data_IF_758032866490
#
_entry.id   IF_758032866490
#
_cell.length_a   1.000
_cell.length_b   1.000
_cell.length_c   1.000
_cell.angle_alpha   90.00
_cell.angle_beta   90.00
_cell.angle_gamma   90.00
#
_symmetry.space_group_name_H-M   'P 1'
#
loop_
_entity.id
_entity.type
_entity.pdbx_description
1 polymer ?
#
# COMPACT_ATOMS: atom_id res chain seq x y z
N UNK A 1 -34.30 25.54 -17.44
CA UNK A 1 -33.22 24.44 -16.81
C UNK A 1 -33.55 23.07 -17.76
N UNK A 2 -32.29 22.70 -18.65
CA UNK A 2 -32.17 21.28 -19.43
C UNK A 2 -31.59 20.81 -18.39
N UNK A 3 -31.68 19.56 -18.18
CA UNK A 3 -30.94 18.76 -17.35
C UNK A 3 -30.22 18.16 -17.99
N UNK A 4 -28.63 18.50 -17.67
CA UNK A 4 -27.07 18.16 -18.45
C UNK A 4 -27.32 16.59 -18.23
N UNK A 5 -27.51 15.55 -19.99
CA UNK A 5 -27.44 14.47 -19.76
C UNK A 5 -26.01 14.31 -19.59
N UNK A 6 -25.95 13.62 -18.66
CA UNK A 6 -24.37 12.49 -17.79
C UNK A 6 -24.49 11.90 -19.28
N UNK A 7 -23.43 11.88 -19.99
CA UNK A 7 -22.95 10.58 -21.28
C UNK A 7 -21.81 10.03 -20.23
N UNK A 8 -22.88 8.73 -20.59
CA UNK A 8 -21.92 7.94 -19.74
C UNK A 8 -20.78 7.34 -20.32
N UNK A 9 -19.70 7.22 -19.43
CA UNK A 9 -18.23 6.77 -19.84
C UNK A 9 -18.04 5.88 -20.99
N UNK A 10 -17.02 6.54 -21.92
CA UNK A 10 -16.74 5.61 -22.84
C UNK A 10 -16.84 3.94 -22.92
N UNK A 11 -17.13 3.21 -23.39
CA UNK A 11 -16.72 1.37 -23.98
C UNK A 11 -15.22 1.41 -22.93
N UNK A 12 -14.33 2.21 -23.39
CA UNK A 12 -12.69 2.06 -23.66
C UNK A 12 -12.38 1.96 -21.98
N UNK A 13 -13.15 3.37 -21.41
CA UNK A 13 -12.58 3.88 -19.85
C UNK A 13 -13.81 2.96 -18.85
N UNK A 14 -14.69 2.28 -19.16
CA UNK A 14 -15.77 1.10 -18.56
C UNK A 14 -14.23 0.07 -18.45
N UNK A 15 -13.93 -0.28 -19.85
CA UNK A 15 -12.73 -1.54 -19.94
C UNK A 15 -12.06 -1.57 -18.89
N UNK A 16 -11.49 -0.29 -19.17
CA UNK A 16 -9.82 -0.17 -18.19
C UNK A 16 -10.11 -0.28 -16.63
N UNK A 17 -11.46 0.51 -16.29
CA UNK A 17 -11.98 0.54 -14.95
C UNK A 17 -12.21 -1.08 -14.42
N UNK A 18 -12.69 -1.89 -14.99
CA UNK A 18 -12.74 -3.11 -14.72
C UNK A 18 -11.25 -4.08 -14.78
N UNK A 19 -10.64 -3.96 -15.75
CA UNK A 19 -9.03 -4.29 -15.44
C UNK A 19 -8.22 -3.98 -14.28
N UNK A 20 -8.70 -2.58 -14.31
CA UNK A 20 -7.99 -1.54 -12.92
C UNK A 20 -8.84 -2.20 -11.51
N UNK A 21 -9.70 -2.54 -11.40
CA UNK A 21 -10.07 -3.46 -10.40
C UNK A 21 -10.03 -4.90 -10.39
N UNK A 22 -10.17 -5.45 -11.32
CA UNK A 22 -9.26 -7.26 -11.34
C UNK A 22 -8.03 -7.18 -10.69
N UNK A 23 -7.07 -5.35 -11.00
CA UNK A 23 -5.41 -5.66 -10.89
C UNK A 23 -5.81 -5.96 -9.07
N UNK A 24 -6.31 -4.90 -8.85
CA UNK A 24 -6.43 -4.05 -7.10
C UNK A 24 -6.72 -5.50 -6.61
N UNK A 25 -8.01 -6.48 -6.71
CA UNK A 25 -8.30 -7.43 -6.27
C UNK A 25 -7.55 -8.49 -6.08
N UNK A 26 -6.56 -8.80 -7.57
CA UNK A 26 -5.47 -9.05 -7.42
C UNK A 26 -4.54 -9.55 -6.35
N UNK A 27 -3.99 -8.13 -6.80
CA UNK A 27 -3.58 -7.91 -5.46
C UNK A 27 -3.56 -8.15 -4.11
N UNK A 28 -4.41 -7.57 -3.60
CA UNK A 28 -5.36 -7.35 -2.35
C UNK A 28 -5.21 -8.87 -1.68
N UNK A 29 -5.62 -9.95 -2.46
CA UNK A 29 -5.65 -11.47 -2.21
C UNK A 29 -3.84 -11.73 -1.78
N UNK A 30 -2.71 -11.36 -2.44
CA UNK A 30 -1.53 -11.54 -2.45
C UNK A 30 -1.14 -10.86 -0.85
N UNK A 31 -1.29 -9.70 -1.07
CA UNK A 31 -0.68 -8.97 -0.01
C UNK A 31 -1.20 -9.85 1.38
N UNK A 32 -2.66 -9.88 1.06
CA UNK A 32 -3.43 -10.60 2.46
C UNK A 32 -2.73 -11.98 2.73
N UNK A 33 -2.72 -12.66 2.19
CA UNK A 33 -2.01 -14.13 2.34
C UNK A 33 -0.32 -13.84 3.01
N UNK A 34 -0.05 -12.54 1.93
CA UNK A 34 1.31 -12.27 2.53
C UNK A 34 1.66 -11.64 4.34
N UNK A 35 0.64 -10.93 4.30
CA UNK A 35 0.52 -10.22 5.79
C UNK A 35 0.23 -11.65 7.02
N UNK A 36 -0.32 -13.25 6.77
CA UNK A 36 -0.78 -13.56 7.93
C UNK A 36 1.03 -14.38 8.12
N UNK A 37 1.58 -14.62 7.10
CA UNK A 37 2.66 -15.05 7.13
C UNK A 37 3.91 -13.73 8.67
N UNK A 38 3.53 -12.17 8.54
CA UNK A 38 4.11 -11.92 9.60
C UNK A 38 3.84 -12.49 10.65
N UNK A 39 2.80 -12.65 11.02
CA UNK A 39 2.14 -13.76 12.03
C UNK A 39 2.61 -14.68 12.58
N UNK A 40 3.26 -15.22 11.57
CA UNK A 40 3.75 -16.72 12.26
C UNK A 40 2.08 -17.77 11.89
N UNK A 41 1.34 -16.87 11.28
CA UNK A 41 0.23 -18.59 10.73
C UNK A 41 0.70 -19.44 9.61
N UNK A 42 0.18 -20.75 9.98
CA UNK A 42 0.74 -21.48 9.10
C UNK A 42 0.00 -21.41 7.69
N UNK A 43 0.89 -21.98 6.69
CA UNK A 43 -0.43 -21.92 5.04
C UNK A 43 -1.38 -22.96 5.14
N UNK A 44 -1.52 -23.90 5.85
CA UNK A 44 -2.73 -25.06 6.53
C UNK A 44 -3.62 -24.16 7.14
N UNK A 45 -3.43 -23.69 7.99
CA UNK A 45 -4.31 -22.22 8.75
C UNK A 45 -4.93 -21.29 8.08
N UNK A 46 -3.64 -20.54 6.87
CA UNK A 46 -4.44 -19.65 5.66
C UNK A 46 -5.30 -20.29 5.03
N UNK A 47 -4.83 -21.74 4.64
CA UNK A 47 -5.99 -22.21 3.54
C UNK A 47 -7.57 -22.51 4.10
N UNK A 48 -7.22 -23.15 5.44
CA UNK A 48 -8.23 -23.31 6.14
C UNK A 48 -9.67 -22.13 6.09
N UNK A 49 -8.62 -20.60 6.54
CA UNK A 49 -9.47 -19.56 6.97
C UNK A 49 -10.03 -18.83 5.82
N UNK A 50 -9.31 -19.02 4.47
CA UNK A 50 -9.76 -18.71 2.98
C UNK A 50 -10.58 -19.65 2.53
N UNK A 51 -10.65 -21.32 2.96
CA UNK A 51 -11.30 -22.03 1.91
C UNK A 51 -11.17 -22.44 0.89
N UNK A 52 -9.61 -22.56 0.50
CA UNK A 52 -8.75 -22.24 -0.80
C UNK A 52 -7.52 -24.07 -0.37
N UNK A 53 -7.18 -24.77 -1.21
CA UNK A 53 -5.90 -25.63 -1.13
C UNK A 53 -4.52 -24.89 -0.54
N UNK A 54 -3.92 -25.40 0.51
CA UNK A 54 -2.71 -25.30 0.71
C UNK A 54 -1.66 -24.98 -0.21
N UNK A 55 -2.03 -25.67 -1.72
CA UNK A 55 -1.29 -25.33 -3.04
C UNK A 55 -1.33 -24.51 -3.45
N UNK A 56 -2.58 -23.61 -3.45
CA UNK A 56 -2.82 -22.06 -3.66
C UNK A 56 -2.53 -21.15 -2.82
N UNK A 57 -2.50 -21.28 -1.58
CA UNK A 57 -1.61 -20.28 -0.50
C UNK A 57 -0.38 -20.26 -1.21
N UNK A 58 0.51 -21.38 -1.54
CA UNK A 58 1.71 -21.39 -1.91
C UNK A 58 2.58 -20.95 -3.02
N UNK A 59 1.33 -21.11 -3.89
CA UNK A 59 1.51 -20.23 -5.10
C UNK A 59 1.25 -19.26 -5.17
N UNK A 60 0.18 -18.40 -4.20
CA UNK A 60 0.04 -16.91 -4.08
C UNK A 60 1.23 -16.34 -3.50
N UNK A 61 1.85 -16.93 -2.62
CA UNK A 61 2.68 -16.64 -1.91
C UNK A 61 3.82 -16.83 -2.80
N UNK A 62 4.69 -17.78 -3.74
CA UNK A 62 5.28 -17.81 -4.58
C UNK A 62 5.33 -16.57 -5.76
N UNK A 63 3.96 -16.58 -6.14
CA UNK A 63 3.59 -15.17 -6.87
C UNK A 63 3.55 -13.34 -6.30
N UNK A 64 4.24 -13.53 -5.07
CA UNK A 64 4.15 -12.74 -4.20
C UNK A 64 5.48 -12.47 -4.27
N UNK A 65 6.56 -12.26 -4.75
CA UNK A 65 7.95 -12.45 -4.70
C UNK A 65 8.26 -10.65 -4.34
N UNK A 66 9.16 -10.14 -3.50
CA UNK A 66 9.63 -9.35 -3.01
C UNK A 66 9.54 -8.22 -4.81
N UNK A 67 10.48 -8.61 -5.26
CA UNK A 67 10.67 -7.75 -6.25
C UNK A 67 9.31 -7.22 -6.64
N UNK A 68 8.09 -8.13 -6.78
CA UNK A 68 7.13 -7.87 -7.41
C UNK A 68 5.87 -6.67 -6.60
N UNK A 69 6.17 -6.76 -5.64
CA UNK A 69 6.09 -6.15 -4.79
C UNK A 69 6.42 -4.44 -4.40
N UNK A 70 7.84 -4.44 -4.85
CA UNK A 70 8.28 -3.19 -5.01
C UNK A 70 8.67 -2.39 -6.11
N UNK A 71 7.95 -3.09 -7.06
CA UNK A 71 7.91 -2.39 -8.58
C UNK A 71 6.25 -2.31 -8.78
N UNK A 72 5.47 -2.51 -8.16
CA UNK A 72 4.19 -1.86 -7.68
C UNK A 72 4.04 -0.35 -8.36
N UNK A 73 2.71 0.21 -9.02
CA UNK A 73 2.50 1.31 -9.13
C UNK A 73 2.31 1.37 -7.73
N UNK A 74 2.42 3.26 -7.19
CA UNK A 74 2.27 3.44 -6.10
C UNK A 74 0.60 2.92 -5.45
N UNK A 75 -0.23 4.11 -6.29
CA UNK A 75 -1.52 4.14 -6.75
C UNK A 75 -2.43 2.08 -6.27
N UNK A 76 -2.19 1.71 -7.64
CA UNK A 76 -2.08 0.76 -7.74
C UNK A 76 -1.97 -0.17 -5.92
N UNK A 77 -0.83 0.30 -5.45
CA UNK A 77 -0.58 -0.57 -4.08
C UNK A 77 -1.53 0.00 -2.99
N UNK A 78 -1.56 1.05 -2.94
CA UNK A 78 -2.37 1.78 -1.88
C UNK A 78 -3.92 1.47 -2.01
N UNK A 79 -4.72 1.09 -3.43
CA UNK A 79 -5.66 0.63 -3.25
C UNK A 79 -5.94 -0.84 -3.16
N UNK A 80 -5.01 -1.93 -3.33
CA UNK A 80 -5.14 -3.06 -2.83
C UNK A 80 -4.71 -3.42 -1.48
N UNK A 81 -3.17 -2.66 -0.52
CA UNK A 81 -3.45 -2.69 0.36
C UNK A 81 -4.05 -2.80 2.01
N UNK A 82 -5.60 -2.48 1.69
CA UNK A 82 -6.06 -2.28 2.72
C UNK A 82 -6.66 -3.27 3.60
N UNK A 83 -7.39 -4.25 2.72
CA UNK A 83 -7.67 -5.34 3.46
C UNK A 83 -6.85 -6.11 4.50
N UNK A 84 -5.14 -6.18 3.57
CA UNK A 84 -4.06 -6.85 4.49
C UNK A 84 -3.52 -6.41 5.92
N UNK A 85 -3.94 -5.00 5.52
CA UNK A 85 -3.61 -4.22 6.89
C UNK A 85 -4.11 -4.41 7.82
N UNK A 86 -5.71 -4.19 7.21
CA UNK A 86 -7.04 -4.34 8.34
C UNK A 86 -6.37 -5.25 8.91
N UNK A 87 -6.42 -6.49 8.47
CA UNK A 87 -6.04 -7.67 9.14
C UNK A 87 -4.95 -7.62 9.90
N UNK A 88 -3.92 -7.37 9.28
CA UNK A 88 -2.61 -7.16 10.58
C UNK A 88 -3.45 -6.00 11.86
N UNK A 89 -3.63 -5.44 11.54
CA UNK A 89 -3.96 -4.10 12.81
C UNK A 89 -5.27 -4.92 13.52
N UNK A 90 -6.30 -5.51 13.21
CA UNK A 90 -7.29 -6.64 13.61
C UNK A 90 -6.90 -6.96 14.41
N UNK A 91 -5.61 -7.86 14.02
CA UNK A 91 -5.23 -8.92 14.91
C UNK A 91 -4.40 -9.08 15.96
N UNK A 92 -3.47 -7.48 15.67
CA UNK A 92 -2.77 -6.84 16.64
C UNK A 92 -3.44 -6.14 17.95
N UNK A 93 -4.95 -6.07 17.34
CA UNK A 93 -5.66 -5.31 18.07
C UNK A 93 -6.18 -3.95 18.59
N UNK A 94 -5.38 -3.39 16.95
CA UNK A 94 -6.03 -1.95 16.35
C UNK A 94 -7.21 -1.88 16.09
N UNK A 95 -8.14 -0.57 16.26
CA UNK A 95 -9.11 -0.30 16.22
C UNK A 95 -9.23 0.23 14.79
N UNK A 96 -8.90 0.70 13.79
CA UNK A 96 -8.50 0.73 12.47
C UNK A 96 -6.83 1.36 11.88
N UNK A 97 -7.03 0.91 10.52
CA UNK A 97 -5.84 1.36 10.27
C UNK A 97 -5.91 2.18 8.64
N UNK A 98 -5.34 3.15 8.01
CA UNK A 98 -5.45 3.44 6.49
C UNK A 98 -4.32 4.31 5.98
N UNK A 99 -3.78 3.84 4.88
CA UNK A 99 -2.23 4.22 4.04
C UNK A 99 -3.08 5.18 3.36
N UNK A 100 -2.47 6.01 3.45
CA UNK A 100 -2.82 6.94 2.12
C UNK A 100 -1.32 7.54 1.96
N UNK A 101 -1.15 8.11 0.66
CA UNK A 101 -0.85 9.06 -0.31
C UNK A 101 -0.60 10.58 0.07
N UNK A 102 0.37 10.81 0.88
CA UNK A 102 0.42 12.18 1.41
C UNK A 102 2.08 12.55 0.72
N UNK A 103 1.35 13.55 0.08
CA UNK A 103 2.38 14.37 -1.01
C UNK A 103 3.44 15.49 0.13
N UNK A 104 2.71 15.81 1.27
CA UNK A 104 3.19 16.75 2.05
C UNK A 104 5.52 16.48 2.17
N UNK A 105 5.65 14.99 1.88
CA UNK A 105 7.30 15.30 1.77
C UNK A 105 7.62 15.96 0.52
N UNK A 106 8.72 17.21 1.12
CA UNK A 106 9.11 18.22 -0.26
C UNK A 106 9.85 17.15 -1.11
N UNK A 107 9.50 16.99 -2.38
CA UNK A 107 10.04 16.32 -3.16
C UNK A 107 11.50 16.85 -2.93
N UNK A 108 12.50 16.09 -2.97
CA UNK A 108 13.95 16.47 -3.19
C UNK A 108 13.90 17.28 -4.73
N UNK A 109 14.32 18.95 -3.98
CA UNK A 109 14.66 19.52 -5.51
C UNK A 109 15.69 18.53 -6.27
N UNK A 110 14.59 18.55 -7.58
CA UNK A 110 15.89 17.81 -8.52
C UNK A 110 16.73 18.18 -8.48
N UNK A 111 18.22 17.69 -8.62
CA UNK A 111 19.21 17.54 -8.98
C UNK A 111 19.53 18.79 -9.96
N UNK A 112 20.17 19.70 -9.69
CA UNK A 112 21.01 20.75 -10.43
C UNK A 112 20.82 20.09 -12.34
N UNK A 113 20.46 20.39 -13.14
CA UNK A 113 21.02 19.98 -14.20
C UNK A 113 22.73 19.32 -14.55
N UNK A 114 22.98 18.52 -14.08
CA UNK A 114 24.47 18.25 -14.71
C UNK A 114 24.29 18.72 -15.94
N UNK A 115 25.38 19.60 -15.79
CA UNK A 115 26.34 20.54 -17.02
C UNK A 115 26.77 19.55 -17.62
N UNK A 116 25.98 19.68 -19.42
CA UNK A 116 25.64 18.79 -19.92
C UNK A 116 27.26 18.07 -20.65
N UNK A 117 27.81 16.88 -20.54
CA UNK A 117 29.28 16.62 -21.02
C UNK A 117 28.91 16.78 -22.47
N UNK A 118 30.34 17.37 -23.10
CA UNK A 118 30.25 17.56 -24.52
C UNK A 118 30.87 16.37 -25.34
N UNK A 119 29.77 15.16 -24.99
CA UNK A 119 30.42 13.37 -25.11
C UNK A 119 29.75 13.11 -26.21
N UNK A 120 29.87 12.93 -27.07
CA UNK A 120 29.12 12.09 -28.34
C UNK A 120 28.56 10.94 -27.79
N UNK A 121 29.46 10.10 -27.14
CA UNK A 121 28.95 9.19 -26.63
C UNK A 121 28.10 8.65 -26.02
N UNK A 122 27.41 10.34 -25.01
CA UNK A 122 26.48 9.85 -23.90
C UNK A 122 25.27 9.63 -24.50
N UNK A 123 24.73 10.55 -26.17
CA UNK A 123 23.47 10.26 -26.56
C UNK A 123 22.79 9.11 -26.73
N UNK A 124 24.21 8.19 -27.06
CA UNK A 124 24.30 6.59 -27.24
C UNK A 124 23.96 5.56 -26.10
N UNK A 125 24.36 5.79 -24.74
CA UNK A 125 23.94 5.40 -23.08
C UNK A 125 22.78 6.37 -23.39
N UNK A 126 21.87 7.26 -23.66
CA UNK A 126 20.69 7.37 -23.16
C UNK A 126 19.24 6.91 -24.07
N UNK A 127 20.01 6.73 -25.36
CA UNK A 127 19.21 5.68 -26.24
C UNK A 127 19.18 4.12 -26.29
N UNK A 128 20.13 3.94 -25.59
CA UNK A 128 20.47 2.31 -25.05
C UNK A 128 19.42 2.19 -23.54
N UNK A 129 19.72 3.07 -23.06
CA UNK A 129 18.50 3.02 -21.49
C UNK A 129 17.07 3.66 -21.69
N UNK A 130 16.65 3.95 -22.82
CA UNK A 130 15.47 4.64 -23.32
C UNK A 130 15.05 3.01 -24.27
N UNK A 131 15.92 2.85 -24.72
CA UNK A 131 15.55 1.48 -25.76
C UNK A 131 15.34 0.27 -24.32
N UNK A 132 15.99 -0.06 -23.29
CA UNK A 132 16.22 -0.89 -22.31
C UNK A 132 14.83 -0.95 -21.38
N UNK A 133 14.58 0.69 -20.96
CA UNK A 133 13.30 0.54 -20.41
C UNK A 133 12.00 0.71 -21.12
N UNK A 134 12.06 0.21 -22.72
CA UNK A 134 11.12 -0.56 -23.74
C UNK A 134 10.64 -1.51 -23.49
N UNK A 135 12.11 -2.03 -23.81
CA UNK A 135 12.08 -3.54 -23.63
C UNK A 135 11.95 -4.31 -22.52
N UNK A 136 12.79 -4.00 -21.06
CA UNK A 136 11.76 -4.70 -19.85
C UNK A 136 10.96 -4.02 -19.05
N UNK A 137 10.56 -2.98 -19.06
CA UNK A 137 10.11 -2.16 -18.40
C UNK A 137 10.18 -1.23 -17.37
N UNK A 138 10.24 -0.06 -17.45
CA UNK A 138 10.47 1.36 -16.29
C UNK A 138 10.41 0.53 -15.05
N UNK A 139 11.41 -0.20 -14.35
CA UNK A 139 11.31 -0.54 -13.42
C UNK A 139 12.22 -1.52 -12.48
N UNK A 140 13.68 -0.77 -12.66
CA UNK A 140 14.89 -1.48 -12.30
C UNK A 140 15.76 0.01 -11.66
N UNK A 141 15.19 0.94 -11.30
CA UNK A 141 15.52 1.46 -10.51
C UNK A 141 15.30 1.03 -8.99
N UNK A 142 15.38 0.76 -8.03
CA UNK A 142 14.58 1.01 -6.76
C UNK A 142 14.80 2.73 -6.33
N UNK A 143 13.25 3.17 -6.27
CA UNK A 143 13.44 4.55 -5.92
C UNK A 143 14.00 4.70 -4.54
N UNK A 144 15.27 5.63 -4.60
CA UNK A 144 16.02 5.70 -3.55
C UNK A 144 15.21 7.37 -3.17
N UNK A 145 14.42 7.44 -3.79
CA UNK A 145 13.65 8.94 -3.53
C UNK A 145 12.14 8.51 -3.56
N UNK A 146 11.70 7.39 -3.41
CA UNK A 146 9.68 7.53 -3.05
C UNK A 146 9.44 8.13 -2.22
N UNK A 147 8.96 8.60 -1.70
CA UNK A 147 8.10 9.52 -0.83
C UNK A 147 7.52 8.33 0.19
N UNK A 148 7.93 8.25 1.90
CA UNK A 148 7.34 7.44 2.41
C UNK A 148 5.46 7.43 2.32
N UNK A 149 4.74 6.49 3.00
CA UNK A 149 4.00 6.22 2.93
C UNK A 149 3.24 6.63 4.12
N UNK A 150 2.66 7.20 4.48
CA UNK A 150 1.77 7.81 5.78
C UNK A 150 0.43 6.54 6.16
N UNK A 151 1.05 6.17 7.12
CA UNK A 151 -0.15 5.01 7.93
C UNK A 151 -0.63 5.51 9.27
N UNK A 152 -1.93 5.92 9.00
CA UNK A 152 -3.05 6.12 10.53
C UNK A 152 -3.41 5.32 10.89
N UNK A 153 -3.34 5.17 12.11
CA UNK A 153 -3.63 3.97 13.29
C UNK A 153 -4.25 4.65 13.90
N UNK A 154 -5.96 3.70 14.59
CA UNK A 154 -6.31 4.14 15.93
C UNK A 154 -5.86 3.66 16.76
N UNK A 155 -5.14 3.72 17.74
CA UNK A 155 -4.72 2.62 19.29
C UNK A 155 -6.13 2.85 19.99
N UNK A 156 -5.85 1.45 20.45
CA UNK A 156 -6.92 1.54 21.48
C UNK A 156 -6.24 2.11 23.02
N UNK A 157 -7.16 2.38 23.69
CA UNK A 157 -6.54 2.52 25.40
C UNK A 157 -5.62 1.44 25.79
N UNK A 158 -4.67 1.51 26.22
CA UNK A 158 -3.96 0.76 27.17
C UNK A 158 -2.73 -0.14 25.71
N UNK A 159 -3.05 -0.19 24.75
CA UNK A 159 -1.88 -0.91 23.99
C UNK A 159 -0.55 -0.23 24.09
N UNK A 160 0.36 -0.80 23.92
CA UNK A 160 1.94 -0.29 23.81
C UNK A 160 2.40 0.47 23.06
N UNK A 161 3.78 1.22 23.09
CA UNK A 161 4.05 1.79 21.50
C UNK A 161 5.04 0.97 21.24
N UNK A 162 5.26 -0.79 21.88
CA UNK A 162 6.14 -1.97 20.77
C UNK A 162 5.24 -2.17 19.68
N UNK A 163 4.23 -2.32 20.25
CA UNK A 163 2.97 -2.58 19.11
C UNK A 163 2.83 -2.04 18.11
N UNK A 164 2.89 -0.60 18.11
CA UNK A 164 2.67 0.21 16.80
C UNK A 164 4.23 0.26 16.21
N UNK A 165 5.04 0.35 16.77
CA UNK A 165 6.58 -0.02 16.10
C UNK A 165 6.64 -1.75 15.48
N UNK A 166 6.02 -2.50 16.06
CA UNK A 166 5.80 -4.09 15.37
C UNK A 166 4.88 -3.72 14.38
N UNK A 167 3.80 -3.11 13.92
CA UNK A 167 2.57 -3.07 13.16
C UNK A 167 3.49 -2.24 12.01
N UNK A 168 4.25 -0.77 12.41
CA UNK A 168 4.99 0.06 11.25
C UNK A 168 6.11 -1.02 10.72
N UNK A 169 6.64 -2.19 11.59
CA UNK A 169 7.44 -2.41 11.06
C UNK A 169 7.05 -3.92 10.13
N UNK A 170 6.09 -4.51 10.20
CA UNK A 170 5.25 -5.21 9.53
C UNK A 170 4.59 -4.61 8.22
N UNK A 171 3.58 -3.43 8.59
CA UNK A 171 3.28 -2.59 7.31
C UNK A 171 4.50 -2.58 5.94
N UNK A 172 5.48 -1.86 7.06
CA UNK A 172 6.84 -1.46 5.53
C UNK A 172 7.28 -2.41 5.16
N UNK A 173 7.71 -3.73 5.46
CA UNK A 173 7.55 -5.04 5.27
C UNK A 173 6.73 -5.55 4.02
N UNK A 174 5.47 -5.14 4.17
CA UNK A 174 4.35 -5.48 3.77
C UNK A 174 4.32 -4.94 2.35
N UNK A 175 4.37 -3.37 2.68
CA UNK A 175 4.55 -2.76 1.51
C UNK A 175 5.43 -2.58 0.35
N UNK A 176 6.83 -3.19 0.82
CA UNK A 176 8.01 -2.91 0.21
C UNK A 176 8.22 -1.32 0.12
N UNK A 177 7.99 0.06 1.06
CA UNK A 177 8.02 0.80 0.96
C UNK A 177 8.79 1.30 2.65
N UNK A 178 9.28 2.67 2.62
CA UNK A 178 9.12 3.28 4.38
C UNK A 178 7.71 3.52 4.66
N UNK A 179 7.45 3.58 5.79
CA UNK A 179 6.20 3.89 6.40
C UNK A 179 6.31 5.18 7.62
N UNK A 180 5.39 5.85 7.21
CA UNK A 180 5.60 7.13 8.68
C UNK A 180 3.97 6.81 9.01
N UNK A 181 4.23 6.54 10.85
CA UNK A 181 3.22 5.88 11.01
C UNK A 181 2.25 7.28 11.92
N UNK A 182 1.27 7.45 11.80
CA UNK A 182 0.44 8.69 12.77
C UNK A 182 -0.46 7.56 13.65
N UNK A 183 0.01 7.93 14.77
CA UNK A 183 -0.96 7.30 15.67
C UNK A 183 -2.30 7.96 16.55
N UNK A 184 -3.16 7.69 16.76
CA UNK A 184 -4.25 8.25 17.41
C UNK A 184 -4.66 7.31 18.54
N UNK A 185 -4.85 8.19 19.67
CA UNK A 185 -5.20 6.89 20.77
C UNK A 185 -6.77 7.36 20.83
N UNK A 186 -7.90 6.76 20.83
CA UNK A 186 -9.07 6.28 21.28
C UNK A 186 -9.44 6.27 22.38
N UNK A 187 -9.02 8.12 22.68
CA UNK A 187 -9.69 8.55 23.55
C UNK A 187 -11.32 8.75 23.62
N UNK A 188 -11.84 7.61 24.15
CA UNK A 188 -13.41 7.58 24.86
C UNK A 188 -14.08 8.58 25.06
N UNK A 189 -15.07 9.38 24.10
CA UNK A 189 -16.04 10.42 24.87
C UNK A 189 -15.79 10.11 26.58
N UNK A 190 -14.95 11.03 27.43
CA UNK A 190 -15.43 10.69 28.68
C UNK A 190 -16.89 10.54 28.84
N UNK A 191 -17.28 9.79 29.53
CA UNK A 191 -18.93 9.74 29.80
C UNK A 191 -18.83 10.69 30.56
N UNK A 192 -19.50 11.74 29.85
CA UNK A 192 -20.72 13.05 31.21
C UNK A 192 -21.03 11.98 32.14
N UNK A 193 -20.88 12.07 33.37
CA UNK A 193 -21.24 11.66 34.17
C UNK A 193 -22.59 12.67 34.37
N UNK A 194 -24.14 11.72 34.56
CA UNK A 194 -25.39 12.60 34.15
C UNK A 194 -25.64 13.23 35.45
N UNK A 195 -25.46 14.75 34.91
CA UNK A 195 -26.20 15.49 35.89
C UNK A 195 -27.62 15.14 36.60
N UNK A 196 -27.33 14.51 37.37
CA UNK A 196 -29.10 14.51 38.38
C UNK A 196 -29.55 16.15 38.16
N UNK A 197 -30.34 16.57 37.35
CA UNK A 197 -31.38 17.55 37.72
C UNK A 197 -32.04 17.65 39.05
N UNK A 198 -32.17 17.79 40.02
CA UNK A 198 -32.70 18.25 41.06
C UNK A 198 -33.97 19.07 40.62
N UNK A 199 -35.00 17.97 40.85
CA UNK A 199 -36.95 18.60 40.88
C UNK A 199 -36.76 19.85 41.73
#
# INVERSE_FOLDING_TARGET
>A
MTPVATLAPPLTDSYEQCRYAEQVARWARLLLVRAATFLLVTQDAVATELGISQPAVSQQLAATKIAHVQRLDRGLLLDAAPPALEWLAARMGFDAIEARDCCWHPQPEPAAPATAPDDPDASDRAWIEQATAWLFGESLVASVDEPPIDVFVRVPVGLARNEVEQLRGMAGRLLRREVVMHSQVNTAPAAVPGGSIPS
#
